data_IF_491531058073
#
_entry.id   IF_491531058073
#
_cell.length_a   1.000
_cell.length_b   1.000
_cell.length_c   1.000
_cell.angle_alpha   90.00
_cell.angle_beta   90.00
_cell.angle_gamma   90.00
#
_symmetry.space_group_name_H-M   'P 1'
#
loop_
_entity.id
_entity.type
_entity.pdbx_description
1 polymer ?
#
# COMPACT_ATOMS: atom_id res chain seq x y z
N UNK A 1 -10.27 -6.74 -2.06
CA UNK A 1 -9.98 -5.80 -2.85
C UNK A 1 -9.52 -4.22 -2.36
N UNK A 2 -10.18 -3.06 -2.44
CA UNK A 2 -9.42 -1.92 -1.96
C UNK A 2 -9.49 -1.75 -0.27
N UNK A 3 -10.94 -2.08 0.42
CA UNK A 3 -10.93 -1.84 1.96
C UNK A 3 -11.64 -3.42 2.17
N UNK A 4 -12.16 -4.11 1.56
CA UNK A 4 -12.48 -5.74 2.07
C UNK A 4 -12.14 -6.74 1.50
N UNK A 5 -11.58 -7.68 2.64
CA UNK A 5 -11.47 -8.92 2.20
C UNK A 5 -12.30 -9.90 2.27
N UNK A 6 -13.01 -10.62 0.90
CA UNK A 6 -14.38 -11.65 1.73
C UNK A 6 -13.91 -13.16 0.87
N UNK A 7 -14.38 -13.81 1.33
CA UNK A 7 -14.27 -15.54 0.92
C UNK A 7 -15.77 -16.18 1.32
N UNK A 8 -16.08 -16.47 -0.19
CA UNK A 8 -17.03 -17.61 -0.26
C UNK A 8 -16.74 -18.92 -0.49
N UNK A 9 -17.34 -19.79 0.12
CA UNK A 9 -17.75 -21.08 -0.28
C UNK A 9 -18.92 -21.34 -1.51
N UNK A 10 -18.76 -21.95 -2.52
CA UNK A 10 -20.11 -22.01 -3.68
C UNK A 10 -19.96 -23.64 -3.88
N UNK A 11 -21.02 -24.14 -4.63
CA UNK A 11 -21.46 -24.84 -5.27
C UNK A 11 -21.83 -25.19 -6.49
N UNK A 12 -21.78 -25.25 -7.07
CA UNK A 12 -21.80 -25.64 -8.80
C UNK A 12 -22.05 -26.75 -8.98
N UNK A 13 -23.20 -26.95 -9.70
CA UNK A 13 -24.17 -27.93 -9.75
C UNK A 13 -24.88 -27.88 -11.41
N UNK A 14 -25.16 -28.53 -12.18
CA UNK A 14 -25.82 -28.08 -13.70
C UNK A 14 -26.22 -26.69 -13.94
N UNK A 15 -25.41 -25.90 -14.01
CA UNK A 15 -24.94 -24.50 -13.83
C UNK A 15 -25.55 -23.52 -12.68
N UNK A 16 -26.49 -23.88 -11.88
CA UNK A 16 -26.51 -23.45 -11.00
C UNK A 16 -25.39 -23.14 -9.98
N UNK A 17 -25.32 -21.68 -9.22
CA UNK A 17 -24.68 -21.52 -7.90
C UNK A 17 -24.72 -21.45 -6.97
N UNK A 18 -24.85 -22.16 -5.82
CA UNK A 18 -25.29 -21.92 -4.61
C UNK A 18 -24.19 -21.62 -3.32
N UNK A 19 -24.57 -20.48 -2.69
CA UNK A 19 -23.70 -20.01 -1.97
C UNK A 19 -23.30 -20.87 -0.80
N UNK A 20 -22.92 -21.72 0.21
CA UNK A 20 -23.02 -22.34 1.46
C UNK A 20 -22.62 -21.39 2.46
N UNK A 21 -21.55 -20.98 2.39
CA UNK A 21 -21.04 -19.50 3.21
C UNK A 21 -20.50 -18.21 2.70
N UNK A 22 -20.36 -17.39 3.03
CA UNK A 22 -19.76 -16.37 2.93
C UNK A 22 -19.12 -15.65 4.52
N UNK A 23 -17.62 -15.23 4.70
CA UNK A 23 -17.42 -14.86 5.43
C UNK A 23 -16.01 -13.79 5.12
N UNK A 24 -15.08 -12.91 6.08
CA UNK A 24 -14.58 -11.95 5.31
C UNK A 24 -14.87 -10.83 6.39
N UNK A 25 -13.28 -9.68 6.27
CA UNK A 25 -13.36 -8.33 6.75
C UNK A 25 -13.56 -7.25 5.89
N UNK A 26 -14.00 -6.39 6.68
CA UNK A 26 -14.89 -5.38 5.89
C UNK A 26 -13.64 -3.67 5.99
N UNK A 27 -12.56 -4.08 6.40
CA UNK A 27 -11.97 -3.38 6.81
C UNK A 27 -10.45 -3.66 6.72
N UNK A 28 -10.06 -4.71 5.61
CA UNK A 28 -8.62 -5.21 5.13
C UNK A 28 -8.92 -5.18 3.50
N UNK A 29 -7.85 -4.35 3.30
CA UNK A 29 -7.62 -4.49 1.97
C UNK A 29 -6.58 -3.82 1.40
N UNK A 30 -6.07 -3.53 -0.18
CA UNK A 30 -5.42 -3.07 -0.57
C UNK A 30 -4.94 -1.49 0.36
N UNK A 31 -5.81 -0.91 0.88
CA UNK A 31 -5.40 0.40 1.29
C UNK A 31 -4.77 0.39 2.83
N UNK A 32 -4.69 -1.07 3.42
CA UNK A 32 -3.83 -1.01 4.76
C UNK A 32 -2.59 -1.12 4.41
N UNK A 33 -2.24 -1.75 3.13
CA UNK A 33 -0.80 -1.88 2.31
C UNK A 33 -0.58 -0.71 2.17
N UNK A 34 -0.70 -0.30 1.56
CA UNK A 34 -0.74 1.51 1.09
C UNK A 34 -0.05 2.17 2.66
N UNK A 35 -1.45 2.56 3.23
CA UNK A 35 -0.82 2.79 4.85
C UNK A 35 0.22 2.48 5.30
N UNK A 36 0.81 1.05 5.27
CA UNK A 36 1.99 0.32 6.33
C UNK A 36 2.98 0.98 5.67
N UNK A 37 3.11 1.14 4.03
CA UNK A 37 4.07 1.82 3.28
C UNK A 37 4.34 3.00 3.76
N UNK A 38 3.35 3.65 3.60
CA UNK A 38 3.26 5.37 3.66
C UNK A 38 4.15 5.02 5.22
N UNK A 39 3.72 4.86 6.50
CA UNK A 39 4.03 5.11 7.66
C UNK A 39 5.81 4.87 7.59
N UNK A 40 5.73 3.46 6.68
CA UNK A 40 7.61 3.43 6.79
C UNK A 40 7.88 4.41 6.15
N UNK A 41 7.80 4.68 5.30
CA UNK A 41 8.26 6.26 4.37
C UNK A 41 8.21 7.54 5.81
N UNK A 42 7.02 7.82 5.73
CA UNK A 42 7.34 9.01 6.65
C UNK A 42 8.13 8.66 8.17
N UNK A 43 8.06 7.43 8.81
CA UNK A 43 9.34 7.37 9.91
C UNK A 43 10.48 7.35 8.90
N UNK A 44 10.85 7.40 8.06
CA UNK A 44 12.23 7.44 7.16
C UNK A 44 12.30 8.52 6.80
N UNK A 45 11.60 9.22 6.34
CA UNK A 45 11.62 10.58 6.11
C UNK A 45 12.03 11.50 7.61
N UNK A 46 11.27 11.15 8.11
CA UNK A 46 11.59 11.69 9.70
C UNK A 46 13.38 11.54 10.11
N UNK A 47 13.44 10.72 9.87
CA UNK A 47 14.88 9.45 10.15
C UNK A 47 16.21 10.62 9.57
N UNK A 48 16.00 10.43 8.13
CA UNK A 48 16.68 10.96 7.25
C UNK A 48 17.07 12.20 6.84
N UNK A 49 16.13 13.01 6.81
CA UNK A 49 15.89 14.14 6.17
C UNK A 49 14.94 15.76 7.52
N UNK A 50 15.23 15.17 8.35
CA UNK A 50 14.64 15.54 9.81
C UNK A 50 13.35 16.09 9.33
N UNK A 51 12.73 15.63 8.63
CA UNK A 51 11.44 16.58 8.30
C UNK A 51 10.14 16.04 8.58
N UNK A 52 9.16 16.38 9.05
CA UNK A 52 7.63 15.52 9.41
C UNK A 52 6.77 15.90 8.41
N UNK A 53 6.36 15.36 7.45
CA UNK A 53 5.54 15.79 6.14
C UNK A 53 3.99 15.52 6.87
N UNK A 54 3.60 14.90 7.85
CA UNK A 54 2.47 14.07 8.53
C UNK A 54 1.49 15.66 8.37
N UNK A 55 1.57 17.19 8.44
CA UNK A 55 0.92 18.27 8.36
C UNK A 55 0.63 18.50 7.25
N UNK A 56 1.51 17.80 6.23
CA UNK A 56 1.48 18.49 4.90
C UNK A 56 0.23 17.75 3.87
N UNK A 57 -1.01 17.66 3.64
CA UNK A 57 -1.94 17.05 3.01
C UNK A 57 -1.22 16.90 1.37
N UNK A 58 -0.47 17.66 0.66
CA UNK A 58 0.03 17.58 -0.74
C UNK A 58 1.00 17.02 -0.52
N UNK A 59 1.92 16.67 0.48
CA UNK A 59 2.93 15.86 0.43
C UNK A 59 2.81 14.32 0.90
N UNK A 60 1.98 13.96 1.58
CA UNK A 60 0.90 13.26 2.14
C UNK A 60 0.07 12.19 0.50
N UNK A 61 -0.31 12.87 -0.38
CA UNK A 61 -1.14 12.33 -1.55
C UNK A 61 -0.23 11.90 -2.54
N UNK A 62 1.32 12.90 -2.80
CA UNK A 62 1.96 12.48 -2.97
C UNK A 62 2.65 11.09 -3.06
N UNK A 63 2.89 11.29 -1.76
CA UNK A 63 3.13 9.89 -0.48
C UNK A 63 2.21 8.39 -1.26
N UNK A 64 0.91 8.55 -0.83
CA UNK A 64 0.10 7.98 -1.14
C UNK A 64 -0.13 7.32 -2.82
N UNK A 65 -0.11 7.96 -3.62
CA UNK A 65 -0.02 7.77 -4.78
C UNK A 65 1.54 6.95 -4.94
N UNK A 66 2.43 7.65 -4.96
CA UNK A 66 3.89 6.33 -5.21
C UNK A 66 4.35 5.01 -4.29
N UNK A 67 3.47 5.06 -3.22
CA UNK A 67 3.01 3.98 -2.05
C UNK A 67 2.15 2.88 -3.17
N UNK A 68 1.06 3.40 -3.28
CA UNK A 68 0.18 2.32 -3.86
C UNK A 68 1.07 1.97 -5.44
N UNK A 69 1.81 2.48 -5.97
CA UNK A 69 2.25 2.44 -7.65
C UNK A 69 3.27 1.27 -7.03
N UNK A 70 4.24 1.28 -6.44
CA UNK A 70 5.29 0.66 -5.61
C UNK A 70 4.47 -0.81 -4.96
N UNK A 71 3.58 -1.01 -4.22
CA UNK A 71 2.85 -2.10 -3.95
C UNK A 71 2.38 -2.90 -5.51
N UNK A 72 1.67 -2.17 -6.25
CA UNK A 72 1.49 -2.86 -7.32
C UNK A 72 2.99 -3.10 -8.15
N UNK A 73 3.68 -2.99 -8.41
CA UNK A 73 5.21 -3.17 -9.26
C UNK A 73 5.50 -4.10 -7.93
N UNK A 74 6.11 -4.47 -6.78
CA UNK A 74 6.17 -5.56 -5.76
C UNK A 74 5.58 -6.47 -5.93
N UNK A 75 4.06 -6.72 -6.78
CA UNK A 75 3.52 -8.04 -6.91
C UNK A 75 4.21 -8.43 -7.66
N UNK A 76 5.02 -8.11 -8.90
CA UNK A 76 5.87 -8.67 -9.84
C UNK A 76 7.31 -8.42 -9.89
N UNK A 77 7.68 -7.46 -9.13
CA UNK A 77 9.02 -7.37 -9.34
C UNK A 77 9.55 -7.46 -7.38
N UNK A 78 10.85 -7.77 -7.13
CA UNK A 78 11.49 -7.93 -6.08
C UNK A 78 12.32 -6.44 -5.52
N UNK A 79 12.13 -5.71 -5.97
CA UNK A 79 12.36 -4.09 -5.54
C UNK A 79 11.78 -3.04 -6.15
N UNK A 80 11.44 -1.95 -5.44
CA UNK A 80 11.13 -0.88 -7.01
C UNK A 80 11.47 -0.09 -6.14
N UNK A 81 12.11 1.48 -6.54
CA UNK A 81 12.01 2.65 -6.21
C UNK A 81 11.15 3.43 -5.98
N UNK A 82 11.25 3.99 -4.87
CA UNK A 82 10.20 4.93 -4.11
C UNK A 82 10.68 6.92 -4.49
N UNK A 83 9.96 7.32 -5.90
CA UNK A 83 10.75 8.82 -6.23
C UNK A 83 9.80 9.37 -6.56
N UNK A 84 10.01 10.38 -5.75
CA UNK A 84 9.00 11.74 -5.84
C UNK A 84 9.77 12.76 -5.84
N UNK A 85 9.22 13.74 -6.52
CA UNK A 85 9.72 14.88 -6.79
C UNK A 85 9.08 16.22 -6.17
N UNK A 86 10.34 17.02 -5.16
CA UNK A 86 9.79 18.11 -4.51
C UNK A 86 8.38 18.20 -3.73
N UNK A 87 8.67 16.38 -2.77
CA UNK A 87 7.97 16.02 -1.95
C UNK A 87 7.44 16.54 -1.13
N UNK A 88 8.20 17.37 -0.24
CA UNK A 88 7.83 18.57 0.62
C UNK A 88 9.02 19.35 1.04
N UNK A 89 8.76 20.75 0.73
CA UNK A 89 9.88 21.68 1.24
C UNK A 89 10.89 21.86 -0.21
N UNK A 90 11.01 21.65 -1.34
CA UNK A 90 11.61 21.00 -2.29
C UNK A 90 12.95 20.04 -2.21
N UNK A 91 12.00 18.71 -1.22
CA UNK A 91 13.10 17.86 -1.35
C UNK A 91 12.59 16.97 -1.85
N UNK A 92 13.69 16.19 -2.60
CA UNK A 92 13.06 14.99 -3.35
C UNK A 92 13.22 13.88 -2.31
N UNK A 93 12.29 12.52 -2.41
CA UNK A 93 12.42 11.30 -2.21
C UNK A 93 12.71 10.33 -3.34
N UNK A 94 14.04 9.77 -2.75
CA UNK A 94 14.49 8.56 -3.79
C UNK A 94 15.28 7.54 -2.84
N UNK A 95 14.19 6.38 -2.70
CA UNK A 95 14.21 5.39 -1.58
C UNK A 95 14.03 3.90 -2.47
N UNK A 96 15.13 2.88 -2.28
CA UNK A 96 14.22 1.66 -2.48
C UNK A 96 13.47 1.20 -1.23
N UNK A 97 12.40 0.30 -2.17
CA UNK A 97 11.63 -0.45 -1.39
C UNK A 97 11.82 -2.27 -1.88
N UNK A 98 11.81 -3.26 -1.33
CA UNK A 98 12.19 -4.71 -1.76
C UNK A 98 10.85 -5.35 -0.96
N UNK A 99 10.56 -6.46 -1.74
CA UNK A 99 8.98 -7.10 -1.60
C UNK A 99 9.50 -7.61 -0.22
N UNK A 100 10.91 -7.96 0.14
CA UNK A 100 11.06 -8.78 1.58
C UNK A 100 10.66 -7.80 2.44
N UNK A 101 11.13 -6.57 2.63
CA UNK A 101 10.83 -5.49 3.22
C UNK A 101 9.28 -4.93 3.04
N UNK A 102 8.65 -5.46 2.07
CA UNK A 102 6.97 -4.75 2.29
C UNK A 102 6.09 -5.70 2.48
N UNK A 103 6.99 -6.92 2.99
CA UNK A 103 6.23 -8.30 3.77
C UNK A 103 5.93 -7.83 4.71
N UNK A 104 7.41 -7.43 5.54
CA UNK A 104 7.26 -7.51 6.63
C UNK A 104 6.79 -5.97 7.68
N UNK A 105 6.76 -4.92 6.50
CA UNK A 105 5.49 -3.93 7.13
C UNK A 105 3.86 -4.22 7.84
#
# INVERSE_FOLDING_TARGET
>A
GGGTFDVSILTIDNGVFEVVSTNGDTHLGGEDFDQRVMEYFIKLIKKKYKKDITGDARALQKLRREAERAKRALSSQHQVRMEIEALYEGIDLSEPLTRARFEEL
#
